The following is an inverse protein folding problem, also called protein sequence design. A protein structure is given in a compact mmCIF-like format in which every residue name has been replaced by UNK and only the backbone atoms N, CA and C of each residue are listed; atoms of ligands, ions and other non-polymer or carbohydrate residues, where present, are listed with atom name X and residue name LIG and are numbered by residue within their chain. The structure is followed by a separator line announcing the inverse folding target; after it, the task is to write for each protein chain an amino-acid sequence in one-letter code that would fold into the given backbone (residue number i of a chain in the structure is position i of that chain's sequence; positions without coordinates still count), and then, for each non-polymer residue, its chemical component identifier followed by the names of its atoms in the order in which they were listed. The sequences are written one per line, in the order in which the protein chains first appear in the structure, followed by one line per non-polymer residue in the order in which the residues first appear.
data_IF_853744223100
#
_entry.id   IF_853744223100
#
_cell.length_a   1.000
_cell.length_b   1.000
_cell.length_c   1.000
_cell.angle_alpha   90.00
_cell.angle_beta   90.00
_cell.angle_gamma   90.00
#
_symmetry.space_group_name_H-M   'P 1'
#
loop_
_entity.id
_entity.type
_entity.pdbx_description
1 polymer ?
#
# COMPACT_ATOMS: atom_id res chain seq x y z
N UNK A 1 -12.27 -28.29 -41.00
CA UNK A 1 -12.95 -29.41 -40.01
C UNK A 1 -11.53 -30.89 -40.19
N UNK A 2 -11.32 -30.69 -38.76
CA UNK A 2 -10.61 -32.21 -38.49
C UNK A 2 -11.73 -33.22 -38.50
N UNK A 3 -11.86 -34.53 -39.56
CA UNK A 3 -12.48 -35.64 -40.02
C UNK A 3 -12.87 -36.04 -38.35
N UNK A 4 -13.85 -35.92 -38.13
CA UNK A 4 -13.94 -36.88 -36.68
C UNK A 4 -13.51 -38.39 -37.15
N UNK A 5 -12.98 -39.07 -36.62
CA UNK A 5 -12.98 -40.41 -36.66
C UNK A 5 -13.74 -40.75 -36.22
N UNK A 6 -14.50 -41.59 -37.11
CA UNK A 6 -15.77 -42.47 -37.41
C UNK A 6 -15.30 -43.48 -36.60
N UNK A 7 -16.21 -43.19 -35.33
CA UNK A 7 -16.48 -44.63 -34.10
C UNK A 7 -16.62 -45.97 -34.95
N UNK A 8 -16.19 -46.82 -34.83
CA UNK A 8 -16.24 -48.24 -35.02
C UNK A 8 -17.84 -47.96 -34.32
N UNK A 9 -18.82 -48.00 -34.96
CA UNK A 9 -20.34 -47.94 -34.50
C UNK A 9 -20.76 -49.15 -33.51
N UNK A 10 -19.77 -50.60 -34.88
CA UNK A 10 -19.59 -51.59 -34.22
C UNK A 10 -19.44 -52.09 -33.07
N UNK A 11 -18.30 -51.62 -32.63
CA UNK A 11 -17.70 -51.65 -31.37
C UNK A 11 -18.76 -51.12 -30.26
N UNK A 12 -19.07 -49.76 -29.87
CA UNK A 12 -19.96 -49.58 -29.25
C UNK A 12 -21.60 -50.16 -29.05
N UNK A 13 -21.62 -50.60 -30.22
CA UNK A 13 -23.36 -51.54 -30.30
C UNK A 13 -23.20 -52.84 -29.75
N UNK A 14 -21.47 -53.48 -30.16
CA UNK A 14 -21.60 -54.83 -29.84
C UNK A 14 -21.51 -54.99 -27.94
N UNK A 15 -21.45 -54.38 -27.36
CA UNK A 15 -21.15 -54.19 -25.98
C UNK A 15 -22.78 -54.19 -25.30
N UNK A 16 -23.45 -53.62 -26.25
CA UNK A 16 -25.00 -53.57 -25.60
C UNK A 16 -25.78 -55.16 -26.36
N UNK A 17 -25.63 -55.69 -27.36
CA UNK A 17 -25.40 -56.52 -28.07
C UNK A 17 -24.82 -57.83 -26.78
N UNK A 18 -23.87 -57.64 -26.72
CA UNK A 18 -22.80 -59.28 -25.75
C UNK A 18 -23.90 -58.77 -24.20
N UNK A 19 -24.06 -57.86 -23.34
CA UNK A 19 -24.14 -57.97 -22.23
C UNK A 19 -26.20 -57.99 -21.91
N UNK A 20 -26.88 -58.34 -23.36
CA UNK A 20 -27.98 -58.47 -23.42
C UNK A 20 -28.26 -60.27 -24.12
N UNK A 21 -27.09 -60.87 -24.32
CA UNK A 21 -27.11 -62.37 -24.54
C UNK A 21 -27.35 -63.38 -23.25
N UNK A 22 -28.02 -64.36 -23.57
CA UNK A 22 -28.05 -64.95 -22.79
C UNK A 22 -27.27 -66.37 -21.79
N UNK A 23 -25.88 -66.08 -22.61
CA UNK A 23 -25.21 -66.92 -22.63
C UNK A 23 -23.84 -66.12 -21.46
N UNK A 24 -24.28 -65.03 -21.05
CA UNK A 24 -23.08 -63.90 -19.51
C UNK A 24 -24.46 -63.59 -19.31
N UNK A 25 -25.07 -64.30 -18.84
CA UNK A 25 -26.10 -64.10 -17.78
C UNK A 25 -25.28 -64.95 -16.13
N UNK A 26 -25.37 -64.50 -15.22
CA UNK A 26 -24.99 -65.55 -14.07
C UNK A 26 -25.01 -66.61 -13.79
N UNK A 27 -26.33 -67.21 -14.16
CA UNK A 27 -27.41 -68.34 -14.20
C UNK A 27 -26.38 -69.13 -15.33
N UNK A 28 -26.19 -68.93 -16.57
CA UNK A 28 -25.48 -69.62 -17.52
C UNK A 28 -23.88 -69.87 -17.42
N UNK A 29 -23.76 -68.88 -16.78
CA UNK A 29 -22.26 -68.80 -15.98
C UNK A 29 -22.21 -70.13 -15.35
N UNK A 30 -22.83 -70.15 -13.99
CA UNK A 30 -22.47 -70.61 -12.90
C UNK A 30 -23.29 -72.47 -12.81
N UNK A 31 -23.92 -72.44 -13.35
CA UNK A 31 -25.80 -73.44 -13.69
C UNK A 31 -24.27 -74.80 -13.75
N UNK A 32 -23.61 -75.09 -14.85
CA UNK A 32 -22.98 -76.55 -15.22
C UNK A 32 -21.81 -76.38 -14.04
N UNK A 33 -21.10 -75.52 -13.85
CA UNK A 33 -19.97 -75.71 -12.59
C UNK A 33 -20.54 -75.97 -11.17
N UNK A 34 -21.81 -75.39 -10.96
CA UNK A 34 -21.82 -75.68 -9.27
C UNK A 34 -22.56 -77.48 -9.69
N UNK A 35 -23.43 -77.71 -11.07
CA UNK A 35 -23.72 -79.12 -10.83
C UNK A 35 -23.01 -80.32 -11.04
N UNK A 36 -21.76 -79.99 -11.63
CA UNK A 36 -20.14 -80.45 -11.82
C UNK A 36 -19.82 -80.75 -10.54
N UNK A 37 -20.10 -79.50 -9.75
CA UNK A 37 -19.07 -79.57 -8.31
C UNK A 37 -19.96 -80.53 -7.78
N UNK A 38 -21.05 -80.23 -7.27
CA UNK A 38 -21.94 -81.58 -6.36
C UNK A 38 -21.83 -82.73 -6.80
N UNK A 39 -21.94 -82.97 -7.74
CA UNK A 39 -22.09 -84.78 -8.59
C UNK A 39 -20.70 -85.16 -8.51
N UNK A 40 -19.45 -84.57 -8.35
CA UNK A 40 -18.27 -85.13 -8.13
C UNK A 40 -17.46 -84.87 -6.95
N UNK A 41 -18.29 -84.43 -5.93
CA UNK A 41 -17.79 -83.98 -4.26
C UNK A 41 -17.33 -85.10 -3.77
N UNK A 42 -16.38 -85.45 -3.29
CA UNK A 42 -15.81 -86.59 -2.78
C UNK A 42 -15.57 -88.07 -3.90
N UNK A 43 -16.09 -87.99 -5.06
CA UNK A 43 -15.75 -88.74 -5.91
C UNK A 43 -14.44 -89.63 -5.86
N UNK A 44 -14.01 -90.57 -5.57
CA UNK A 44 -13.10 -91.66 -5.60
C UNK A 44 -12.82 -92.49 -7.46
N UNK A 45 -12.04 -92.52 -8.12
CA UNK A 45 -11.87 -92.46 -9.27
C UNK A 45 -11.29 -94.27 -8.29
N UNK A 46 -11.55 -95.18 -9.53
CA UNK A 46 -11.02 -96.85 -9.08
C UNK A 46 -10.87 -97.09 -10.29
N UNK A 47 -9.77 -98.49 -10.48
CA UNK A 47 -9.57 -99.03 -11.30
C UNK A 47 -9.83 -99.39 -12.49
N UNK A 48 -11.04 -100.28 -12.13
CA UNK A 48 -12.41 -100.20 -13.32
C UNK A 48 -12.93 -99.23 -14.09
N UNK A 49 -13.23 -97.60 -13.52
CA UNK A 49 -13.41 -97.10 -14.13
C UNK A 49 -12.77 -95.24 -14.57
N UNK A 50 -11.27 -95.92 -14.52
CA UNK A 50 -9.82 -94.92 -14.76
C UNK A 50 -10.29 -94.55 -16.44
N UNK A 51 -10.71 -95.36 -17.04
CA UNK A 51 -10.75 -95.17 -18.91
C UNK A 51 -11.79 -94.11 -18.98
N UNK A 52 -13.08 -94.42 -17.89
CA UNK A 52 -14.14 -93.03 -18.72
C UNK A 52 -13.65 -91.79 -17.40
N UNK A 53 -12.98 -92.24 -16.41
CA UNK A 53 -12.67 -90.90 -14.97
C UNK A 53 -11.90 -89.81 -16.05
N UNK A 54 -10.65 -90.21 -16.93
CA UNK A 54 -9.90 -90.06 -17.51
C UNK A 54 -11.01 -88.85 -18.55
N UNK A 55 -11.77 -89.32 -19.43
CA UNK A 55 -13.02 -88.77 -20.36
C UNK A 55 -13.14 -87.92 -19.28
N UNK A 56 -13.92 -88.15 -17.91
CA UNK A 56 -14.75 -86.46 -17.44
C UNK A 56 -13.63 -85.52 -17.22
N UNK A 57 -12.45 -85.83 -16.32
CA UNK A 57 -11.33 -85.20 -16.29
C UNK A 57 -10.92 -84.19 -17.64
N UNK A 58 -11.22 -84.59 -18.59
CA UNK A 58 -10.88 -83.56 -19.60
C UNK A 58 -11.96 -82.91 -20.12
N UNK A 59 -12.92 -83.28 -20.24
CA UNK A 59 -14.66 -82.46 -20.18
C UNK A 59 -14.07 -81.58 -19.04
N UNK A 60 -14.28 -81.45 -17.91
CA UNK A 60 -14.39 -81.02 -16.92
C UNK A 60 -13.42 -79.89 -17.19
N UNK A 61 -12.27 -80.18 -17.60
CA UNK A 61 -11.03 -79.22 -17.63
C UNK A 61 -11.45 -78.39 -19.06
N UNK A 62 -12.10 -78.69 -19.61
CA UNK A 62 -12.40 -78.05 -21.01
C UNK A 62 -13.45 -76.75 -20.83
N UNK A 63 -14.19 -77.41 -19.46
CA UNK A 63 -15.43 -76.58 -18.97
C UNK A 63 -14.52 -75.39 -18.17
N UNK A 64 -13.74 -75.59 -17.38
CA UNK A 64 -12.86 -74.49 -16.80
C UNK A 64 -12.54 -73.58 -17.61
N UNK A 65 -11.50 -73.85 -18.64
CA UNK A 65 -11.19 -73.65 -19.40
C UNK A 65 -12.01 -72.47 -20.35
N UNK A 66 -13.07 -72.81 -21.01
CA UNK A 66 -14.32 -71.97 -21.27
C UNK A 66 -14.34 -70.61 -20.43
N UNK A 67 -15.58 -71.11 -19.67
CA UNK A 67 -15.42 -70.21 -18.38
C UNK A 67 -14.35 -69.22 -18.00
N UNK A 68 -13.09 -69.25 -18.30
CA UNK A 68 -12.09 -68.37 -17.57
C UNK A 68 -11.56 -67.76 -19.04
N UNK A 69 -12.14 -68.20 -20.31
CA UNK A 69 -12.00 -67.99 -21.29
C UNK A 69 -13.22 -66.60 -21.32
N UNK A 70 -14.16 -66.82 -21.19
CA UNK A 70 -15.29 -65.86 -21.31
C UNK A 70 -14.94 -64.99 -20.11
N UNK A 71 -14.75 -65.24 -19.10
CA UNK A 71 -14.10 -64.47 -17.78
C UNK A 71 -13.11 -63.47 -18.60
N UNK A 72 -12.04 -63.36 -19.18
CA UNK A 72 -10.61 -62.75 -19.57
C UNK A 72 -11.81 -62.14 -20.95
N UNK A 73 -11.88 -62.44 -21.83
CA UNK A 73 -12.54 -61.87 -23.26
C UNK A 73 -13.59 -60.59 -22.78
N UNK A 74 -14.71 -60.93 -21.67
CA UNK A 74 -15.72 -59.77 -21.14
C UNK A 74 -14.74 -58.54 -20.46
N UNK A 75 -13.67 -59.35 -19.71
CA UNK A 75 -12.68 -57.97 -18.78
C UNK A 75 -11.88 -57.12 -20.06
N UNK A 76 -11.66 -57.60 -20.87
CA UNK A 76 -10.86 -56.94 -22.18
C UNK A 76 -11.90 -56.31 -22.98
N UNK A 77 -13.25 -56.95 -23.40
CA UNK A 77 -14.02 -56.04 -24.11
C UNK A 77 -14.30 -54.51 -23.26
N UNK A 78 -15.14 -54.97 -21.93
CA UNK A 78 -15.14 -54.12 -21.18
C UNK A 78 -14.39 -52.81 -21.19
N UNK A 79 -13.22 -53.30 -20.67
CA UNK A 79 -11.59 -52.01 -20.44
C UNK A 79 -11.66 -52.02 -21.83
N UNK A 80 -11.21 -52.29 -23.04
CA UNK A 80 -11.52 -51.51 -24.06
C UNK A 80 -12.58 -50.70 -24.60
N UNK A 81 -13.40 -51.00 -24.09
CA UNK A 81 -14.82 -50.18 -24.92
C UNK A 81 -14.65 -48.96 -23.92
N UNK A 82 -14.24 -49.00 -22.37
CA UNK A 82 -14.34 -47.85 -21.37
C UNK A 82 -13.44 -46.95 -22.02
N UNK A 83 -12.21 -47.07 -22.76
CA UNK A 83 -11.29 -46.34 -23.07
C UNK A 83 -11.63 -46.09 -24.31
N UNK A 84 -12.18 -46.46 -25.15
CA UNK A 84 -12.21 -46.12 -26.60
C UNK A 84 -13.63 -45.19 -26.84
N UNK A 85 -14.62 -44.99 -25.82
CA UNK A 85 -15.67 -43.87 -25.48
C UNK A 85 -14.89 -42.64 -24.82
N UNK A 86 -14.04 -43.02 -23.87
CA UNK A 86 -13.53 -41.64 -22.78
C UNK A 86 -12.62 -41.07 -23.76
N UNK A 87 -11.91 -42.04 -25.05
CA UNK A 87 -10.91 -41.45 -26.13
C UNK A 87 -11.99 -40.28 -27.31
N UNK A 88 -13.02 -41.52 -27.58
CA UNK A 88 -14.00 -40.29 -28.47
C UNK A 88 -14.37 -39.26 -27.95
N UNK A 89 -15.03 -39.45 -26.48
CA UNK A 89 -15.96 -37.95 -25.87
C UNK A 89 -14.95 -37.05 -25.62
N UNK A 90 -13.68 -37.06 -25.15
CA UNK A 90 -12.40 -36.11 -25.28
C UNK A 90 -12.24 -35.69 -26.82
N UNK A 91 -12.29 -36.56 -27.31
CA UNK A 91 -11.83 -35.95 -28.98
C UNK A 91 -13.17 -34.80 -29.71
N UNK A 92 -14.44 -35.10 -29.27
CA UNK A 92 -15.38 -34.03 -29.31
C UNK A 92 -15.17 -33.30 -28.47
N UNK A 93 -15.25 -33.36 -26.61
CA UNK A 93 -14.96 -32.12 -25.98
C UNK A 93 -13.98 -31.50 -26.46
N UNK A 94 -12.82 -31.61 -26.88
CA UNK A 94 -11.75 -30.81 -26.23
C UNK A 94 -11.72 -29.87 -27.75
N UNK A 95 -12.24 -30.30 -28.59
CA UNK A 95 -12.37 -28.59 -29.58
C UNK A 95 -13.45 -27.96 -29.08
N UNK A 96 -14.31 -28.46 -28.40
CA UNK A 96 -15.97 -27.31 -28.21
C UNK A 96 -15.23 -26.64 -27.20
N UNK A 97 -14.07 -27.11 -25.83
CA UNK A 97 -13.84 -26.03 -25.00
C UNK A 97 -12.91 -25.04 -25.85
N UNK A 98 -12.18 -25.36 -26.70
CA UNK A 98 -11.53 -24.61 -27.26
C UNK A 98 -12.33 -23.01 -27.90
N UNK A 99 -13.08 -23.77 -28.63
CA UNK A 99 -14.32 -22.88 -28.42
C UNK A 99 -14.84 -21.89 -27.58
N UNK A 100 -15.34 -22.21 -26.37
CA UNK A 100 -15.71 -21.61 -25.62
C UNK A 100 -14.63 -20.75 -24.94
N UNK A 101 -13.32 -21.10 -25.10
CA UNK A 101 -11.98 -20.47 -24.27
C UNK A 101 -11.89 -19.25 -25.09
N UNK A 102 -12.02 -19.26 -26.83
CA UNK A 102 -11.61 -18.04 -27.40
C UNK A 102 -12.93 -17.12 -27.29
N UNK A 103 -14.23 -17.68 -27.11
CA UNK A 103 -15.34 -16.86 -26.83
C UNK A 103 -14.96 -15.69 -25.26
N UNK A 104 -14.82 -16.91 -24.64
CA UNK A 104 -14.45 -16.14 -23.17
C UNK A 104 -13.46 -14.86 -23.22
N UNK A 105 -12.25 -15.17 -24.00
CA UNK A 105 -11.19 -14.36 -24.86
C UNK A 105 -11.74 -13.21 -25.58
N UNK A 106 -12.75 -13.22 -26.01
CA UNK A 106 -13.03 -12.58 -26.90
C UNK A 106 -14.13 -11.57 -26.05
N UNK A 107 -14.83 -12.07 -25.31
CA UNK A 107 -15.62 -11.30 -24.57
C UNK A 107 -15.12 -10.21 -23.59
N UNK A 108 -13.69 -10.97 -23.17
CA UNK A 108 -13.22 -10.23 -22.39
C UNK A 108 -12.36 -8.82 -22.62
N UNK A 109 -12.02 -9.13 -24.12
CA UNK A 109 -11.05 -8.36 -24.97
C UNK A 109 -12.60 -7.14 -25.54
N UNK A 110 -13.52 -7.00 -25.33
CA UNK A 110 -14.37 -6.56 -26.12
C UNK A 110 -15.02 -5.36 -24.81
N UNK A 111 -14.87 -6.43 -23.54
CA UNK A 111 -15.56 -5.56 -22.09
C UNK A 111 -14.59 -4.51 -21.98
N UNK A 112 -12.80 -5.00 -21.74
CA UNK A 112 -12.24 -4.14 -21.21
C UNK A 112 -11.79 -2.58 -22.07
N UNK A 113 -12.20 -3.17 -23.47
CA UNK A 113 -12.25 -2.01 -24.40
C UNK A 113 -13.49 -0.91 -24.34
N UNK A 114 -14.56 -1.55 -23.95
CA UNK A 114 -16.09 -0.82 -23.44
C UNK A 114 -15.46 0.10 -22.27
N UNK A 115 -15.30 -0.98 -21.22
CA UNK A 115 -14.27 0.19 -20.19
C UNK A 115 -13.35 1.31 -20.31
N UNK A 116 -12.69 1.09 -21.18
CA UNK A 116 -11.25 2.10 -22.03
C UNK A 116 -11.77 3.28 -21.97
N UNK A 117 -13.36 3.17 -23.17
CA UNK A 117 -13.73 3.81 -24.23
C UNK A 117 -14.75 4.71 -23.37
N UNK A 118 -15.26 3.96 -22.29
CA UNK A 118 -16.36 4.91 -21.10
C UNK A 118 -15.63 5.73 -20.67
N UNK A 119 -14.05 5.37 -19.73
CA UNK A 119 -13.39 6.51 -19.25
C UNK A 119 -12.70 7.60 -20.11
N UNK A 120 -12.24 6.72 -21.22
CA UNK A 120 -11.72 8.27 -22.19
C UNK A 120 -13.15 9.42 -22.35
N UNK A 121 -14.31 8.59 -22.74
CA UNK A 121 -15.65 9.88 -22.97
C UNK A 121 -16.24 10.41 -21.34
N UNK A 122 -15.47 9.98 -20.36
CA UNK A 122 -15.90 10.96 -19.27
C UNK A 122 -14.55 11.53 -19.09
N UNK A 123 -13.49 11.22 -18.91
CA UNK A 123 -11.98 11.97 -19.28
C UNK A 123 -11.98 12.82 -19.92
N UNK A 124 -12.90 13.19 -21.50
CA UNK A 124 -13.23 13.84 -22.26
C UNK A 124 -13.86 15.50 -21.92
N UNK A 125 -15.34 14.44 -21.37
CA UNK A 125 -16.00 15.51 -21.01
C UNK A 125 -15.71 16.27 -19.51
N UNK A 126 -14.49 15.70 -18.71
CA UNK A 126 -14.23 16.06 -17.59
C UNK A 126 -13.10 17.81 -18.13
N UNK A 127 -12.64 17.34 -18.75
CA UNK A 127 -11.26 17.74 -19.83
C UNK A 127 -12.10 19.00 -20.35
N UNK A 128 -13.66 19.36 -21.09
CA UNK A 128 -14.05 20.13 -21.42
C UNK A 128 -14.56 20.61 -20.27
N UNK A 129 -14.87 20.36 -19.73
CA UNK A 129 -15.45 21.28 -18.14
C UNK A 129 -14.26 21.79 -17.45
N UNK A 130 -13.59 21.16 -16.88
CA UNK A 130 -11.97 22.31 -16.39
C UNK A 130 -12.03 22.89 -17.41
N UNK A 131 -11.40 22.96 -18.62
CA UNK A 131 -11.21 24.17 -19.12
C UNK A 131 -11.89 24.99 -19.18
N UNK A 132 -13.02 25.57 -18.86
CA UNK A 132 -13.71 26.14 -18.79
C UNK A 132 -13.65 27.21 -17.65
N UNK A 133 -12.83 26.67 -16.13
CA UNK A 133 -12.44 27.19 -15.11
C UNK A 133 -10.75 26.97 -14.48
N UNK A 134 -10.40 27.12 -16.35
CA UNK A 134 -8.89 26.82 -15.90
C UNK A 134 -8.41 25.84 -15.47
N UNK A 135 -9.18 24.62 -15.24
CA UNK A 135 -8.93 23.47 -13.86
C UNK A 135 -7.54 22.20 -14.54
N UNK A 136 -6.30 22.09 -14.08
CA UNK A 136 -5.59 20.86 -14.64
C UNK A 136 -6.90 19.58 -14.68
N UNK A 137 -6.99 19.12 -16.16
CA UNK A 137 -8.20 17.81 -16.15
C UNK A 137 -7.71 16.63 -15.17
N UNK A 138 -6.28 16.67 -14.93
CA UNK A 138 -5.75 15.44 -14.09
C UNK A 138 -6.32 15.38 -12.82
N UNK A 139 -6.96 16.40 -12.05
CA UNK A 139 -7.09 16.60 -10.76
C UNK A 139 -8.47 15.49 -10.19
N UNK A 140 -9.07 15.09 -12.02
CA UNK A 140 -10.55 14.27 -11.78
C UNK A 140 -10.08 13.02 -12.26
N UNK A 141 -8.53 12.51 -12.38
CA UNK A 141 -8.38 11.46 -13.16
C UNK A 141 -8.39 10.08 -11.90
N UNK A 142 -8.71 10.37 -10.61
CA UNK A 142 -9.18 8.82 -9.63
C UNK A 142 -10.60 9.26 -9.99
N UNK A 143 -11.26 9.97 -9.80
CA UNK A 143 -12.83 10.32 -9.44
C UNK A 143 -13.33 9.96 -10.67
N UNK A 144 -12.63 9.92 -11.94
CA UNK A 144 -12.98 9.33 -13.25
C UNK A 144 -14.03 8.48 -12.74
N UNK A 145 -12.73 7.01 -12.36
CA UNK A 145 -13.10 5.52 -13.06
C UNK A 145 -14.26 5.36 -11.84
N UNK A 146 -15.01 6.25 -10.96
CA UNK A 146 -16.03 5.99 -10.18
C UNK A 146 -17.53 5.99 -11.32
N UNK A 147 -17.33 6.86 -12.63
CA UNK A 147 -18.47 6.67 -13.47
C UNK A 147 -18.16 6.18 -14.86
N UNK A 148 -17.50 4.52 -14.60
CA UNK A 148 -17.42 3.84 -15.96
C UNK A 148 -18.63 3.14 -15.62
N UNK A 149 -19.45 2.76 -14.92
CA UNK A 149 -19.98 1.92 -15.21
C UNK A 149 -21.60 2.06 -16.33
N UNK A 150 -21.90 0.77 -16.48
CA UNK A 150 -23.12 0.77 -17.77
C UNK A 150 -24.37 1.64 -17.04
N UNK A 151 -24.16 2.16 -16.01
CA UNK A 151 -25.79 2.45 -15.64
C UNK A 151 -25.37 4.61 -15.32
N UNK A 152 -23.88 4.57 -15.96
CA UNK A 152 -23.55 6.19 -16.16
C UNK A 152 -23.65 6.63 -17.90
N UNK A 153 -23.96 5.47 -18.79
CA UNK A 153 -24.14 5.48 -19.75
C UNK A 153 -25.54 5.61 -20.26
N UNK A 154 -26.28 6.13 -21.55
CA UNK A 154 -26.95 5.59 -22.53
C UNK A 154 -27.03 4.03 -23.39
N UNK A 155 -27.92 3.95 -23.25
CA UNK A 155 -28.32 2.46 -23.93
C UNK A 155 -27.17 2.03 -25.42
N UNK A 156 -26.69 2.82 -26.15
CA UNK A 156 -25.34 3.26 -26.98
C UNK A 156 -23.86 3.05 -26.21
N UNK A 157 -23.65 2.92 -24.42
CA UNK A 157 -22.93 2.77 -23.83
C UNK A 157 -21.90 3.20 -24.18
N UNK A 158 -21.90 4.62 -24.92
CA UNK A 158 -21.13 5.76 -25.22
C UNK A 158 -21.18 7.15 -24.71
N UNK A 159 -22.40 7.16 -24.76
CA UNK A 159 -23.31 8.76 -24.56
C UNK A 159 -23.79 8.58 -22.78
N UNK A 160 -22.80 9.88 -22.49
CA UNK A 160 -23.73 10.44 -20.97
C UNK A 160 -24.58 10.18 -20.36
N UNK A 161 -25.36 9.86 -19.66
CA UNK A 161 -26.14 10.45 -19.13
C UNK A 161 -26.93 11.82 -18.60
N UNK A 162 -27.90 12.19 -18.48
CA UNK A 162 -27.86 13.64 -18.19
C UNK A 162 -27.76 13.67 -16.15
N UNK A 163 -27.94 12.88 -15.60
CA UNK A 163 -27.74 12.66 -14.09
C UNK A 163 -25.78 12.37 -14.20
N UNK A 164 -25.15 11.70 -14.68
CA UNK A 164 -24.34 11.58 -14.84
C UNK A 164 -23.36 12.94 -15.46
N UNK A 165 -23.77 13.52 -16.43
CA UNK A 165 -22.94 14.67 -16.72
C UNK A 165 -23.41 15.89 -15.69
N UNK A 166 -24.65 16.14 -14.50
CA UNK A 166 -24.77 16.51 -14.10
C UNK A 166 -23.94 16.51 -13.01
N UNK A 167 -23.37 15.20 -12.58
CA UNK A 167 -22.65 15.17 -11.36
C UNK A 167 -21.52 14.95 -11.38
N UNK A 168 -21.12 15.03 -12.93
CA UNK A 168 -19.18 16.07 -13.22
C UNK A 168 -19.32 17.28 -13.28
N UNK A 169 -20.25 17.98 -13.77
CA UNK A 169 -20.39 19.21 -13.57
C UNK A 169 -20.31 20.28 -11.99
N UNK A 170 -20.88 19.05 -11.31
CA UNK A 170 -21.21 19.73 -10.02
C UNK A 170 -19.35 19.55 -9.35
N UNK A 171 -19.05 18.35 -9.26
CA UNK A 171 -17.76 17.91 -9.15
C UNK A 171 -16.99 18.74 -9.89
N UNK A 172 -16.42 19.42 -10.58
CA UNK A 172 -15.87 20.89 -11.45
C UNK A 172 -15.95 21.75 -10.75
N UNK A 173 -17.17 22.01 -10.43
CA UNK A 173 -17.68 23.38 -9.89
C UNK A 173 -17.09 23.32 -8.00
N UNK A 174 -17.28 22.59 -8.15
CA UNK A 174 -16.61 22.41 -6.63
C UNK A 174 -14.85 22.38 -5.77
N UNK A 175 -14.35 21.81 -7.27
CA UNK A 175 -12.95 22.00 -7.63
C UNK A 175 -12.73 23.15 -6.97
N UNK A 176 -13.51 23.93 -8.36
CA UNK A 176 -13.33 25.00 -8.94
C UNK A 176 -13.36 26.13 -7.48
N UNK A 177 -14.21 26.23 -6.84
CA UNK A 177 -14.78 26.93 -5.77
C UNK A 177 -13.37 26.62 -4.09
N UNK A 178 -13.42 25.40 -3.85
CA UNK A 178 -12.09 24.89 -3.50
C UNK A 178 -11.11 25.63 -3.56
N UNK A 179 -10.09 25.61 -4.41
CA UNK A 179 -9.13 26.30 -5.48
C UNK A 179 -9.16 27.99 -5.04
N UNK A 180 -10.92 28.41 -5.60
CA UNK A 180 -10.53 30.04 -5.00
C UNK A 180 -10.57 30.19 -3.45
N UNK A 181 -10.94 29.57 -3.12
CA UNK A 181 -11.03 29.55 -1.26
C UNK A 181 -9.85 29.34 -0.64
N UNK A 182 -8.99 28.20 -1.40
CA UNK A 182 -7.46 28.51 -0.98
C UNK A 182 -6.87 29.43 -1.42
N UNK A 183 -6.81 30.58 -2.75
CA UNK A 183 -6.37 31.20 -2.87
C UNK A 183 -6.58 32.67 -2.23
N UNK A 184 -7.90 33.02 -1.96
CA UNK A 184 -8.12 34.07 -0.75
C UNK A 184 -7.84 34.05 0.47
N UNK A 185 -8.01 32.63 0.94
CA UNK A 185 -6.66 32.06 2.31
C UNK A 185 -5.60 32.44 2.39
N UNK A 186 -4.86 31.69 1.00
CA UNK A 186 -3.47 32.81 1.43
C UNK A 186 -3.24 34.45 0.81
N UNK A 187 -3.65 34.90 0.12
CA UNK A 187 -3.95 36.52 -0.01
C UNK A 187 -4.15 36.86 1.52
N UNK A 188 -5.26 36.15 2.47
CA UNK A 188 -5.58 37.00 3.19
C UNK A 188 -4.10 36.82 4.42
N UNK A 189 -3.87 35.52 4.48
CA UNK A 189 -2.50 35.39 5.29
C UNK A 189 -1.25 36.34 4.45
N UNK A 190 -0.75 36.47 3.32
CA UNK A 190 0.09 37.46 2.84
C UNK A 190 -0.26 38.78 3.36
N UNK A 191 -1.49 39.46 3.24
CA UNK A 191 -2.20 40.47 3.66
C UNK A 191 -1.76 40.95 5.11
N UNK A 192 -2.31 39.67 5.68
CA UNK A 192 -1.85 39.86 7.87
C UNK A 192 -0.55 40.00 7.95
N UNK A 193 0.51 39.35 7.20
CA UNK A 193 1.97 39.32 7.34
C UNK A 193 2.54 40.47 6.89
N UNK A 194 2.05 40.82 5.83
CA UNK A 194 2.49 42.46 5.37
C UNK A 194 1.92 43.39 6.24
N UNK A 195 0.61 43.60 6.98
CA UNK A 195 0.46 44.62 7.63
C UNK A 195 1.65 44.57 8.90
N UNK A 196 2.24 43.20 9.31
CA UNK A 196 2.60 42.86 10.67
C UNK A 196 4.47 43.02 10.40
N UNK A 197 5.13 43.29 8.80
CA UNK A 197 5.98 43.26 8.65
C UNK A 197 6.90 42.12 8.36
N UNK A 198 6.06 40.55 8.62
CA UNK A 198 6.52 39.55 8.72
C UNK A 198 6.46 38.79 7.59
N UNK A 199 7.23 37.60 7.13
CA UNK A 199 7.18 36.86 6.11
C UNK A 199 6.17 35.81 6.25
N UNK A 200 5.18 35.51 5.18
CA UNK A 200 4.30 34.71 4.74
C UNK A 200 4.39 33.49 4.08
N UNK A 201 5.50 32.62 3.66
CA UNK A 201 6.12 31.76 3.51
C UNK A 201 5.67 30.30 4.70
N UNK A 202 5.74 30.68 6.02
CA UNK A 202 5.62 29.78 6.94
C UNK A 202 4.45 29.47 7.45
N UNK A 203 3.37 30.39 7.18
CA UNK A 203 1.77 30.68 7.43
C UNK A 203 1.10 29.72 5.68
N UNK A 204 2.16 30.31 4.72
CA UNK A 204 1.47 29.42 3.28
C UNK A 204 1.43 28.08 3.50
N UNK A 205 2.31 27.60 4.15
CA UNK A 205 2.26 26.05 4.15
C UNK A 205 1.17 25.36 4.94
N UNK A 206 0.97 26.10 5.84
CA UNK A 206 0.10 25.86 7.68
C UNK A 206 -1.57 25.95 6.84
N UNK A 207 -1.72 26.37 6.14
CA UNK A 207 -2.85 26.35 5.16
C UNK A 207 -3.43 25.39 4.66
N UNK A 208 -2.51 24.08 4.27
CA UNK A 208 -2.41 22.66 3.83
C UNK A 208 -3.48 22.15 5.07
N UNK A 209 -2.77 22.64 6.10
CA UNK A 209 -3.45 21.27 7.18
C UNK A 209 -4.27 21.93 8.25
N UNK A 210 -4.63 23.12 8.47
CA UNK A 210 -4.91 24.13 9.78
C UNK A 210 -5.90 24.91 8.45
N UNK A 211 -6.88 25.29 9.30
CA UNK A 211 -7.79 26.74 8.79
C UNK A 211 -7.15 27.32 9.03
N UNK A 212 -8.02 28.57 7.98
CA UNK A 212 -7.97 30.01 7.78
C UNK A 212 -7.68 30.96 9.36
N UNK A 213 -8.37 30.92 9.78
CA UNK A 213 -8.26 30.91 11.53
C UNK A 213 -7.33 30.86 12.17
N UNK A 214 -7.08 29.65 12.20
CA UNK A 214 -6.03 29.25 13.15
C UNK A 214 -4.61 29.49 12.74
N UNK A 215 -4.25 29.90 11.05
CA UNK A 215 -3.41 30.24 10.41
C UNK A 215 -2.92 31.80 10.87
N UNK A 216 -4.27 32.65 10.92
CA UNK A 216 -4.07 34.13 11.16
C UNK A 216 -3.80 33.86 12.61
N UNK A 217 -4.49 33.31 13.88
CA UNK A 217 -4.09 33.26 14.83
C UNK A 217 -2.80 33.30 15.22
N UNK A 218 -2.18 32.14 14.56
CA UNK A 218 -1.08 32.20 15.05
C UNK A 218 -0.10 33.34 14.29
N UNK A 219 -0.48 33.81 13.18
CA UNK A 219 0.49 35.10 12.54
C UNK A 219 0.79 36.07 13.56
N UNK A 220 -0.40 36.33 14.30
CA UNK A 220 -0.95 36.88 15.60
C UNK A 220 -0.09 37.30 16.92
N UNK A 221 -0.10 35.57 17.07
CA UNK A 221 0.64 35.18 18.26
C UNK A 221 2.32 35.75 17.95
N UNK A 222 2.66 35.73 16.71
CA UNK A 222 3.82 35.15 16.64
C UNK A 222 4.53 36.82 16.14
N UNK A 223 3.89 37.63 15.98
CA UNK A 223 3.60 39.11 15.74
C UNK A 223 3.70 39.97 17.21
N UNK A 224 2.85 39.45 18.31
CA UNK A 224 2.78 39.96 19.63
C UNK A 224 4.11 39.76 20.26
N UNK A 225 4.10 38.18 19.84
CA UNK A 225 6.10 37.75 20.75
C UNK A 225 7.04 38.29 20.53
N UNK A 226 7.32 38.97 18.80
CA UNK A 226 8.28 39.57 18.22
C UNK A 226 8.85 40.87 18.84
N UNK A 227 7.18 41.40 19.01
CA UNK A 227 6.41 43.30 19.39
C UNK A 227 7.34 43.33 20.68
N UNK A 228 6.90 42.48 21.56
CA UNK A 228 7.27 42.36 23.20
C UNK A 228 8.76 42.26 23.22
N UNK A 229 9.24 41.34 22.86
CA UNK A 229 10.77 41.33 22.01
C UNK A 229 11.40 42.43 21.98
N UNK A 230 11.77 43.06 20.88
CA UNK A 230 11.69 44.18 20.36
C UNK A 230 11.59 45.28 21.30
N UNK A 231 10.46 45.47 22.08
CA UNK A 231 10.04 46.64 23.11
C UNK A 231 11.50 45.92 24.32
N UNK A 232 11.29 45.19 24.75
CA UNK A 232 12.27 44.44 25.80
C UNK A 232 13.46 44.80 25.51
N UNK A 233 14.32 44.24 23.85
CA UNK A 233 15.72 44.78 24.24
C UNK A 233 15.63 46.15 23.90
N UNK A 234 14.96 46.91 23.34
CA UNK A 234 14.93 48.99 23.06
C UNK A 234 15.29 49.02 24.45
N UNK A 235 14.02 49.05 25.45
CA UNK A 235 14.44 49.13 26.84
C UNK A 235 15.85 48.96 27.47
N UNK A 236 16.01 47.54 26.92
CA UNK A 236 17.41 47.00 27.48
C UNK A 236 18.77 48.31 27.22
N UNK A 237 18.42 48.49 25.61
CA UNK A 237 19.50 49.08 24.61
C UNK A 237 19.40 50.80 25.91
N UNK A 238 18.33 50.92 26.23
CA UNK A 238 18.31 52.76 26.72
C UNK A 238 18.95 52.47 28.06
N UNK A 239 18.31 51.84 28.90
CA UNK A 239 19.39 52.00 30.35
C UNK A 239 20.73 51.80 29.94
N UNK A 240 21.16 50.66 29.10
CA UNK A 240 22.58 50.23 28.79
C UNK A 240 23.38 51.58 28.63
N UNK A 241 22.79 52.79 27.65
CA UNK A 241 23.27 53.79 27.32
C UNK A 241 23.27 55.06 28.19
N UNK A 242 21.78 54.93 29.13
CA UNK A 242 21.61 55.91 30.13
C UNK A 242 23.03 55.51 30.90
N UNK A 243 23.10 54.09 31.80
CA UNK A 243 24.72 53.73 32.67
C UNK A 243 25.70 53.95 31.61
N UNK A 244 26.18 54.51 30.51
CA UNK A 244 27.65 54.63 29.88
C UNK A 244 27.65 56.26 30.00
N UNK A 245 26.45 56.95 29.70
CA UNK A 245 26.71 57.61 29.77
C UNK A 245 26.82 58.73 31.07
N UNK A 246 26.46 58.20 32.10
CA UNK A 246 26.59 58.24 33.84
C UNK A 246 27.96 58.11 33.57
N UNK A 247 28.48 56.48 33.53
CA UNK A 247 30.42 56.71 33.51
C UNK A 247 30.62 57.24 32.85
N UNK A 248 30.77 57.79 31.86
CA UNK A 248 31.00 58.95 31.01
C UNK A 248 31.31 60.42 31.83
N UNK A 249 29.79 60.86 32.38
CA UNK A 249 30.37 61.91 32.96
C UNK A 249 31.33 61.40 34.29
N UNK A 250 30.93 60.71 34.67
CA UNK A 250 31.75 60.30 36.09
C UNK A 250 33.12 60.44 35.83
N UNK A 251 33.53 59.82 34.89
CA UNK A 251 35.07 59.57 34.25
C UNK A 251 35.40 61.73 33.72
N UNK A 252 34.41 61.80 32.92
CA UNK A 252 34.98 63.56 33.00
C UNK A 252 35.07 64.20 34.20
N UNK A 253 34.11 64.17 35.18
CA UNK A 253 34.20 64.78 36.54
C UNK A 253 35.60 64.49 37.35
N UNK A 254 36.04 63.03 37.48
CA UNK A 254 37.22 62.50 37.78
C UNK A 254 38.55 63.36 37.07
N UNK A 255 38.08 63.32 35.96
CA UNK A 255 39.40 63.93 34.89
C UNK A 255 39.57 65.78 35.34
N UNK A 256 38.24 66.01 35.24
CA UNK A 256 38.01 67.43 35.93
C UNK A 256 38.96 68.01 37.14
N UNK A 257 38.74 66.80 38.09
CA UNK A 257 39.47 66.91 39.49
C UNK A 257 40.56 66.56 39.39
N UNK A 258 41.35 66.07 38.50
CA UNK A 258 42.74 65.91 38.27
C UNK A 258 43.62 66.92 37.78
N UNK A 259 42.59 68.15 37.39
CA UNK A 259 43.45 69.56 36.61
C UNK A 259 42.78 70.52 37.19
N UNK A 260 42.66 70.14 38.93
CA UNK A 260 42.71 71.05 39.78
C UNK A 260 43.83 71.17 40.43
N UNK A 261 44.47 72.80 40.79
CA UNK A 261 46.48 72.70 41.01
C UNK A 261 46.64 72.38 42.41
N UNK A 262 47.11 71.05 42.39
CA UNK A 262 47.49 71.12 43.47
C UNK A 262 48.85 72.29 43.66
N UNK A 263 48.42 73.19 44.92
CA UNK A 263 49.36 73.67 45.42
C UNK A 263 49.84 73.22 46.79
N UNK A 264 51.09 72.65 46.91
CA UNK A 264 51.73 72.04 48.54
C UNK A 264 52.83 73.89 48.44
N UNK A 265 52.57 74.13 49.56
CA UNK A 265 53.42 75.30 49.96
C UNK A 265 54.98 75.46 51.19
N UNK A 266 55.64 73.73 50.52
CA UNK A 266 56.54 73.75 51.60
C UNK A 266 57.60 73.39 50.86
N UNK A 267 58.17 73.01 49.89
CA UNK A 267 59.24 73.32 49.04
C UNK A 267 59.62 73.03 47.22
N UNK A 268 60.23 74.03 47.03
CA UNK A 268 60.37 74.11 45.48
C UNK A 268 61.16 73.48 44.46
N UNK A 269 60.95 72.56 44.12
CA UNK A 269 61.98 72.36 43.61
C UNK A 269 61.11 71.11 41.81
N UNK A 270 60.93 72.07 40.78
CA UNK A 270 60.74 70.96 39.72
C UNK A 270 61.53 70.31 38.68
N UNK A 271 61.52 69.56 38.45
CA UNK A 271 61.80 68.37 37.12
C UNK A 271 60.95 67.32 37.28
N UNK A 272 60.82 66.81 35.20
CA UNK A 272 60.34 67.65 33.95
C UNK A 272 59.86 66.07 33.24
N UNK A 273 59.74 66.01 32.47
CA UNK A 273 59.31 65.32 30.86
C UNK A 273 59.12 64.24 31.10
N UNK A 274 58.14 63.82 29.99
CA UNK A 274 58.40 62.76 29.30
C UNK A 274 57.58 61.76 29.33
N UNK A 275 56.64 61.61 28.56
CA UNK A 275 56.10 60.42 27.35
C UNK A 275 56.18 58.83 27.75
N UNK A 276 54.71 58.56 27.52
CA UNK A 276 54.34 57.67 26.18
C UNK A 276 54.91 56.39 26.64
N UNK A 277 54.70 54.80 26.53
CA UNK A 277 54.40 53.30 25.48
C UNK A 277 55.06 52.99 26.59
N UNK A 278 54.62 51.46 26.67
CA UNK A 278 54.07 50.92 26.13
C UNK A 278 53.41 49.27 26.30
N UNK A 279 52.03 48.98 25.69
CA UNK A 279 51.92 47.91 25.64
C UNK A 279 52.13 46.48 26.70
N UNK A 280 50.75 45.78 26.84
CA UNK A 280 51.06 44.25 27.68
C UNK A 280 50.91 43.73 26.28
N UNK A 281 51.55 43.16 25.62
CA UNK A 281 51.08 41.92 24.35
C UNK A 281 50.19 40.68 25.31
N UNK A 282 49.22 40.18 25.09
CA UNK A 282 48.95 38.53 24.69
C UNK A 282 47.56 38.82 24.07
N UNK A 283 47.66 36.97 23.60
CA UNK A 283 48.05 36.51 22.14
C UNK A 283 47.00 37.02 21.09
N UNK A 284 46.96 37.23 20.14
CA UNK A 284 46.27 37.05 19.21
C UNK A 284 46.22 35.53 18.83
N UNK A 285 44.89 34.84 19.11
CA UNK A 285 43.76 33.93 18.32
C UNK A 285 43.62 34.15 16.73
N UNK A 286 44.88 33.77 15.90
CA UNK A 286 43.90 33.56 14.56
C UNK A 286 42.72 32.80 14.50
N UNK A 287 41.43 33.92 13.93
CA UNK A 287 40.45 33.85 13.69
C UNK A 287 40.43 32.98 12.26
N UNK A 288 40.19 30.99 12.75
CA UNK A 288 39.97 30.50 11.20
C UNK A 288 38.95 30.68 11.13
N UNK A 289 38.94 31.17 9.69
CA UNK A 289 37.43 31.05 9.19
C UNK A 289 36.75 29.77 8.65
N UNK A 290 36.33 29.44 9.91
CA UNK A 290 35.34 28.07 9.47
C UNK A 290 34.15 28.52 9.14
N UNK A 291 33.81 28.66 7.89
CA UNK A 291 33.37 29.26 7.17
C UNK A 291 31.40 28.25 8.37
N UNK A 292 30.46 28.98 8.30
CA UNK A 292 29.65 28.90 9.04
C UNK A 292 28.92 27.86 8.11
N UNK A 293 28.73 26.39 8.84
CA UNK A 293 27.33 25.51 8.70
C UNK A 293 26.38 26.29 9.24
N UNK A 294 25.28 26.25 8.09
CA UNK A 294 24.21 26.08 8.53
C UNK A 294 23.70 24.80 8.49
N UNK A 295 23.10 24.29 9.83
CA UNK A 295 22.18 22.76 10.17
C UNK A 295 21.10 22.88 9.68
N UNK A 296 20.22 22.47 8.78
CA UNK A 296 19.04 22.57 9.04
C UNK A 296 18.60 21.78 9.73
N UNK A 297 17.04 21.66 10.42
CA UNK A 297 16.60 20.63 11.39
C UNK A 297 15.37 20.23 10.96
N UNK A 298 15.19 19.06 10.67
CA UNK A 298 13.86 18.28 9.66
C UNK A 298 13.74 17.51 10.95
N UNK A 299 11.95 17.49 11.54
CA UNK A 299 11.66 16.80 12.08
C UNK A 299 10.62 15.45 11.39
N UNK A 300 11.14 14.38 11.65
CA UNK A 300 10.23 12.92 11.16
C UNK A 300 10.01 12.25 12.10
N UNK A 301 8.31 12.01 12.29
CA UNK A 301 7.56 11.06 13.06
C UNK A 301 7.38 9.81 11.89
N UNK A 302 8.24 8.59 13.21
CA UNK A 302 8.21 7.39 12.08
C UNK A 302 7.53 6.44 13.13
N UNK A 303 7.09 5.76 12.98
CA UNK A 303 6.43 4.53 13.80
C UNK A 303 7.06 3.19 13.40
N UNK A 304 7.15 2.16 14.81
CA UNK A 304 8.15 1.19 14.17
C UNK A 304 7.46 0.11 14.85
N UNK A 305 7.24 -1.19 14.24
CA UNK A 305 6.10 -2.01 15.12
C UNK A 305 7.16 -2.73 16.30
N UNK A 306 8.02 -2.89 16.66
CA UNK A 306 8.91 -3.36 17.94
C UNK A 306 10.36 -2.09 18.09
N UNK A 307 10.86 -2.40 19.62
CA UNK A 307 11.88 -1.27 19.26
C UNK A 307 12.91 -2.58 19.02
N UNK A 308 13.19 -3.72 18.67
CA UNK A 308 14.19 -3.94 17.76
C UNK A 308 14.32 -3.45 16.89
N UNK A 309 13.73 -3.04 15.71
CA UNK A 309 13.41 -1.84 14.68
C UNK A 309 13.92 -0.94 14.49
N UNK A 310 12.86 -0.15 15.84
CA UNK A 310 13.18 1.54 16.64
C UNK A 310 14.76 1.50 16.75
N UNK A 311 15.93 0.48 17.43
CA UNK A 311 17.01 0.25 17.96
C UNK A 311 18.07 0.07 16.35
N UNK A 312 17.67 -0.87 15.30
CA UNK A 312 18.08 -0.85 14.50
C UNK A 312 18.54 0.38 13.32
N UNK A 313 17.23 1.49 12.98
CA UNK A 313 17.03 2.76 12.71
C UNK A 313 18.08 3.48 13.41
N UNK A 314 17.77 3.90 14.69
CA UNK A 314 18.67 4.80 15.26
C UNK A 314 20.05 4.19 15.14
N UNK A 315 20.85 3.51 15.40
CA UNK A 315 22.04 3.13 14.98
C UNK A 315 22.44 3.08 13.33
N UNK A 316 21.80 3.13 12.55
CA UNK A 316 21.89 3.33 11.34
C UNK A 316 22.05 4.91 10.23
N UNK A 317 21.27 5.52 11.68
CA UNK A 317 21.17 7.35 11.69
C UNK A 317 22.06 7.82 12.11
N UNK A 318 22.82 6.96 13.12
CA UNK A 318 23.66 7.56 13.85
C UNK A 318 25.77 7.13 13.18
N UNK A 319 25.38 6.26 12.30
CA UNK A 319 26.11 5.56 11.20
C UNK A 319 26.24 6.27 10.59
N UNK A 320 25.13 7.34 9.82
CA UNK A 320 25.17 8.11 8.73
C UNK A 320 25.85 9.47 9.22
N UNK A 321 25.86 9.53 10.21
CA UNK A 321 26.35 10.72 11.16
C UNK A 321 24.88 12.02 11.40
N UNK A 322 23.93 11.35 11.38
CA UNK A 322 22.66 12.14 11.99
C UNK A 322 22.85 12.21 13.43
N UNK A 323 22.38 13.52 14.18
CA UNK A 323 21.94 13.39 15.43
C UNK A 323 20.52 13.41 15.69
N UNK A 324 20.09 12.57 16.68
CA UNK A 324 18.65 12.61 16.85
C UNK A 324 18.70 13.01 18.33
N UNK A 325 17.33 13.74 18.87
CA UNK A 325 17.30 14.21 19.63
C UNK A 325 16.64 13.40 20.71
N UNK A 326 15.85 13.09 21.71
CA UNK A 326 15.47 12.46 22.56
C UNK A 326 14.57 13.15 23.27
N UNK A 327 12.91 13.12 22.23
CA UNK A 327 11.80 13.68 22.86
C UNK A 327 11.82 13.48 24.35
N UNK A 328 11.45 14.26 25.34
CA UNK A 328 10.96 13.73 26.51
C UNK A 328 9.59 13.28 26.93
N UNK A 329 9.61 12.25 26.74
CA UNK A 329 7.87 11.72 27.64
C UNK A 329 7.30 13.07 28.06
N UNK A 330 5.68 12.62 26.84
CA UNK A 330 4.48 13.67 27.96
C UNK A 330 4.09 12.35 29.05
N UNK A 331 3.95 12.84 29.83
CA UNK A 331 3.08 11.81 31.01
C UNK A 331 2.32 11.89 30.40
N UNK A 332 1.74 10.56 30.03
CA UNK A 332 0.42 10.35 29.63
C UNK A 332 0.41 8.46 29.16
N UNK A 333 1.72 8.87 27.95
CA UNK A 333 1.57 7.43 27.56
C UNK A 333 2.22 6.48 28.12
N UNK A 334 1.11 5.64 28.80
CA UNK A 334 2.06 3.96 28.92
C UNK A 334 2.55 3.38 28.06
N UNK A 335 3.41 2.54 28.29
CA UNK A 335 3.82 1.94 27.27
C UNK A 335 3.29 0.38 27.20
N UNK A 336 3.07 0.64 25.84
CA UNK A 336 1.95 -0.45 25.21
C UNK A 336 2.84 -1.66 24.71
N UNK A 337 3.48 -2.52 25.02
CA UNK A 337 4.63 -3.63 24.78
C UNK A 337 3.84 -4.50 23.84
N UNK A 338 4.06 -4.57 22.31
CA UNK A 338 3.70 -5.18 21.31
C UNK A 338 3.49 -6.53 21.81
N UNK A 339 3.33 -7.70 20.80
CA UNK A 339 2.17 -7.19 20.05
C UNK A 339 0.72 -7.42 20.58
N UNK A 340 0.20 -5.79 20.61
CA UNK A 340 -1.42 -5.91 20.88
C UNK A 340 -2.53 -6.23 19.33
N UNK A 341 -3.41 -6.55 19.41
CA UNK A 341 -4.00 -6.58 18.43
C UNK A 341 -5.38 -5.56 18.59
N UNK A 342 -5.96 -4.84 17.80
CA UNK A 342 -6.62 -3.71 17.74
C UNK A 342 -8.08 -4.69 19.04
N UNK A 343 -7.89 -5.66 19.05
CA UNK A 343 -9.28 -6.35 19.71
C UNK A 343 -9.14 -6.23 21.36
N UNK A 344 -7.62 -6.85 21.48
CA UNK A 344 -7.15 -6.61 23.23
C UNK A 344 -6.94 -4.69 23.23
N UNK A 345 -6.39 -3.89 22.55
CA UNK A 345 -7.30 -2.52 22.75
C UNK A 345 -7.89 -2.08 22.91
N UNK A 346 -9.17 -2.49 22.53
CA UNK A 346 -10.97 -1.79 22.72
C UNK A 346 -11.18 -2.62 23.98
N UNK A 347 -10.28 -4.07 24.31
CA UNK A 347 -10.80 -4.34 25.61
C UNK A 347 -10.22 -3.44 26.80
N UNK A 348 -9.07 -2.54 26.52
CA UNK A 348 -8.49 -2.27 27.37
C UNK A 348 -8.87 -0.73 28.14
N UNK A 349 -9.95 -0.02 27.16
CA UNK A 349 -10.10 1.21 26.72
C UNK A 349 -11.51 1.03 27.62
N UNK A 350 -12.22 -0.06 27.55
CA UNK A 350 -13.64 -0.43 27.97
C UNK A 350 -13.50 -0.54 29.58
N UNK A 351 -12.61 -0.23 30.35
CA UNK A 351 -12.81 -0.49 31.89
C UNK A 351 -12.33 0.63 32.63
N UNK A 352 -12.63 1.83 32.00
CA UNK A 352 -12.47 2.92 32.46
C UNK A 352 -14.13 4.08 32.47
N UNK A 353 -14.87 3.21 32.13
CA UNK A 353 -16.39 3.94 31.62
C UNK A 353 -17.44 3.39 32.12
N UNK A 354 -17.30 3.21 33.76
CA UNK A 354 -18.30 2.96 34.47
C UNK A 354 -17.96 3.57 36.31
#
# INVERSE_FOLDING_TARGET
MQELQVIDEQKINRIYELITTEEFTRESFEKDLLEATEKYKGYIATASTLKDDRKKRAELNNMVKSKNRIRIDTKNILSETATAWDDYARSIIKPFEDVVSAFDKSIKDIEEHQKALRLDTVKGYLANKAAEYMLDPRIFDEKALGYVKDGDFMADGVTLKKATMKSLDDMVTFEFQNQQEYEKAKAAISGQCAEYGMTDLPYLRMVQDLTLAEVLEQIKSDYLFQKQKDEAERVRREREQQLAEQRRKEQEQAQKASDAPQVDPETGEILDGGDLSQNQDKPIETAENSSKRYTQKLMLEIYFADDDEKNRFKKTLAQLGFKYMHNYIVKGYREVKPPLTQEKLEKQFKVEAE
#
